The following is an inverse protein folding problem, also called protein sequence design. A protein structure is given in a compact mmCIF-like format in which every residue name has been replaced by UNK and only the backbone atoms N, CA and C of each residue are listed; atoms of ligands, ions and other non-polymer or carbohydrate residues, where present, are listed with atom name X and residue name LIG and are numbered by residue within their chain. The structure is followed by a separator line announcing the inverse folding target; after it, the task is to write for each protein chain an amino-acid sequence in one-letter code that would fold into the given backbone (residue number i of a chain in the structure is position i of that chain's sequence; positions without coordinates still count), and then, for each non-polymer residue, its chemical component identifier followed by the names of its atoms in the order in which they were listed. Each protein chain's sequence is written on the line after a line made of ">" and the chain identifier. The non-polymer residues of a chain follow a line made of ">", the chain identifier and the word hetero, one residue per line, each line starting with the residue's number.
data_IF_511896035751
#
_entry.id   IF_511896035751
#
_cell.length_a   1.000
_cell.length_b   1.000
_cell.length_c   1.000
_cell.angle_alpha   90.00
_cell.angle_beta   90.00
_cell.angle_gamma   90.00
#
_symmetry.space_group_name_H-M   'P 1'
#
loop_
_entity.id
_entity.type
_entity.pdbx_description
1 polymer ?
#
# COMPACT_ATOMS: atom_id res chain seq x y z
N UNK A 1 42.37 22.52 52.83
CA UNK A 1 42.68 23.27 51.47
C UNK A 1 42.69 21.81 50.23
N UNK A 2 42.14 21.44 49.29
CA UNK A 2 42.31 20.64 48.44
C UNK A 2 41.41 21.28 47.28
N UNK A 3 42.05 21.51 46.56
CA UNK A 3 41.02 21.69 44.97
C UNK A 3 40.21 21.12 44.26
N UNK A 4 39.15 20.85 44.01
CA UNK A 4 38.41 20.22 43.36
C UNK A 4 38.05 20.90 41.37
N UNK A 5 38.96 20.28 40.55
CA UNK A 5 39.02 20.54 39.48
C UNK A 5 37.97 19.88 38.60
N UNK A 6 36.76 21.04 38.14
CA UNK A 6 35.61 20.14 37.54
C UNK A 6 36.46 20.36 36.02
N UNK A 7 36.31 18.56 35.13
CA UNK A 7 36.22 18.59 33.79
C UNK A 7 34.49 18.72 33.25
N UNK A 8 34.23 19.68 32.27
CA UNK A 8 33.18 19.69 31.21
C UNK A 8 33.46 18.96 30.02
N UNK A 9 33.11 17.66 30.23
CA UNK A 9 33.00 17.29 28.88
C UNK A 9 32.14 17.90 28.03
N UNK A 10 32.27 18.26 26.94
CA UNK A 10 31.19 18.55 26.01
C UNK A 10 30.78 17.70 25.15
N UNK A 11 29.22 16.78 25.40
CA UNK A 11 29.01 15.60 24.50
C UNK A 11 28.30 16.67 23.32
N UNK A 12 29.42 16.01 22.33
CA UNK A 12 28.39 16.09 20.13
C UNK A 12 27.80 15.16 20.07
N UNK A 13 26.50 15.94 20.17
CA UNK A 13 25.70 15.03 19.10
C UNK A 13 25.36 15.54 18.20
N UNK A 14 25.78 14.40 17.72
CA UNK A 14 25.65 14.03 16.12
C UNK A 14 24.00 13.77 15.64
N UNK A 15 23.76 14.36 14.89
CA UNK A 15 22.06 13.82 14.27
C UNK A 15 22.39 13.60 13.19
N UNK A 16 22.00 11.92 12.89
CA UNK A 16 21.85 11.34 12.10
C UNK A 16 20.64 11.64 10.98
N UNK A 17 20.09 12.91 10.77
CA UNK A 17 19.31 13.71 9.63
C UNK A 17 19.48 14.88 9.24
N UNK A 18 20.78 15.42 9.02
CA UNK A 18 21.29 16.42 8.26
C UNK A 18 21.91 15.67 7.18
N UNK A 19 20.97 16.49 5.65
CA UNK A 19 21.60 15.74 4.57
C UNK A 19 22.91 17.04 4.75
N UNK A 20 23.88 16.67 4.52
CA UNK A 20 25.03 17.23 4.30
C UNK A 20 24.96 17.35 2.17
N UNK A 21 24.94 18.45 1.77
CA UNK A 21 25.55 18.37 0.04
C UNK A 21 26.98 19.18 0.47
N UNK A 22 27.84 17.90 0.18
CA UNK A 22 28.87 18.11 -0.03
C UNK A 22 29.69 17.73 -1.68
N UNK A 23 29.29 19.32 -2.34
CA UNK A 23 30.31 18.85 -3.52
C UNK A 23 31.67 18.54 -3.52
N UNK A 24 32.00 17.27 -4.21
CA UNK A 24 32.85 17.14 -4.44
C UNK A 24 33.84 18.02 -5.63
N UNK A 25 34.63 18.43 -5.18
CA UNK A 25 35.74 19.03 -6.19
C UNK A 25 36.53 18.15 -6.73
N UNK A 26 36.14 17.62 -8.03
CA UNK A 26 37.22 16.36 -8.48
C UNK A 26 38.90 16.83 -9.41
N UNK A 27 39.18 16.85 -9.48
CA UNK A 27 40.50 17.50 -10.37
C UNK A 27 40.79 16.89 -11.16
N UNK A 28 41.20 16.58 -13.05
CA UNK A 28 40.89 16.06 -13.71
C UNK A 28 42.52 15.21 -13.84
N UNK A 29 42.47 13.63 -13.77
CA UNK A 29 43.35 13.13 -14.35
C UNK A 29 43.85 13.14 -15.93
N UNK A 30 45.17 13.44 -15.89
CA UNK A 30 45.91 13.17 -17.64
C UNK A 30 45.13 12.28 -18.59
N UNK A 31 45.30 12.48 -19.91
CA UNK A 31 44.72 11.66 -20.92
C UNK A 31 45.44 10.80 -21.32
N UNK A 32 44.81 9.62 -21.13
CA UNK A 32 44.88 8.77 -21.86
C UNK A 32 44.07 8.02 -23.11
N UNK A 33 44.50 7.98 -24.18
CA UNK A 33 43.09 7.88 -24.95
C UNK A 33 43.14 6.31 -25.09
N UNK A 34 41.85 5.82 -25.05
CA UNK A 34 41.30 4.93 -25.35
C UNK A 34 40.09 4.62 -26.49
N UNK A 35 40.10 3.70 -27.41
CA UNK A 35 39.49 3.33 -28.35
C UNK A 35 37.79 3.81 -28.09
N UNK A 36 36.94 4.44 -29.05
CA UNK A 36 35.33 4.40 -29.73
C UNK A 36 35.00 2.82 -29.60
N UNK A 37 34.34 2.21 -28.81
CA UNK A 37 33.57 1.10 -29.44
C UNK A 37 32.31 1.62 -29.13
N UNK A 38 31.20 1.77 -30.39
CA UNK A 38 30.43 1.81 -30.96
C UNK A 38 29.66 1.35 -29.80
N UNK A 39 28.34 2.18 -28.90
CA UNK A 39 27.11 1.70 -28.78
C UNK A 39 26.18 1.71 -29.95
N UNK A 40 25.67 0.18 -30.06
CA UNK A 40 24.88 -0.15 -31.26
C UNK A 40 23.46 0.58 -30.73
N UNK A 41 22.59 1.43 -30.98
CA UNK A 41 21.10 1.41 -30.34
C UNK A 41 20.40 0.64 -31.06
N UNK A 42 19.79 -0.29 -29.78
CA UNK A 42 18.48 -1.41 -30.50
C UNK A 42 17.22 -0.70 -30.41
N UNK A 43 16.90 -0.08 -31.82
CA UNK A 43 15.88 -0.10 -32.05
C UNK A 43 14.98 -1.05 -32.29
N UNK A 44 13.91 -1.35 -31.28
CA UNK A 44 12.99 -2.33 -32.00
C UNK A 44 11.80 -2.16 -33.03
N UNK A 45 12.04 -2.21 -33.93
CA UNK A 45 11.44 -2.62 -35.49
C UNK A 45 10.24 -3.21 -35.09
N UNK A 46 9.18 -2.16 -35.04
CA UNK A 46 7.78 -2.93 -35.11
C UNK A 46 7.63 -3.55 -36.71
N UNK A 47 7.42 -4.85 -37.29
CA UNK A 47 6.49 -5.27 -38.18
C UNK A 47 5.77 -4.17 -38.91
N UNK A 48 5.58 -4.13 -40.34
CA UNK A 48 4.69 -3.49 -40.74
C UNK A 48 3.24 -4.70 -41.07
N UNK A 49 1.93 -4.45 -41.11
CA UNK A 49 0.75 -4.73 -41.10
C UNK A 49 0.92 -5.03 -42.62
N UNK A 50 0.50 -6.27 -43.05
CA UNK A 50 0.16 -7.11 -44.11
C UNK A 50 -1.02 -6.81 -44.61
N UNK A 51 -0.74 -5.75 -46.05
CA UNK A 51 -2.21 -5.58 -46.71
C UNK A 51 -2.68 -6.93 -47.44
N UNK A 52 -4.04 -7.05 -47.33
CA UNK A 52 -4.24 -8.27 -48.12
C UNK A 52 -4.82 -6.94 -49.25
N UNK A 53 -4.34 -8.18 -50.12
CA UNK A 53 -4.89 -7.58 -51.85
C UNK A 53 -6.39 -8.16 -52.04
N UNK A 54 -7.14 -7.35 -52.74
CA UNK A 54 -7.98 -7.57 -53.83
C UNK A 54 -9.20 -9.03 -53.95
N UNK A 55 -10.19 -9.19 -53.46
CA UNK A 55 -10.92 -10.12 -54.03
C UNK A 55 -12.43 -8.95 -54.95
N UNK A 56 -12.22 -9.28 -56.19
CA UNK A 56 -13.16 -8.73 -57.18
C UNK A 56 -14.75 -8.82 -56.69
N UNK A 57 -14.94 -7.05 -57.18
CA UNK A 57 -16.61 -6.84 -57.11
C UNK A 57 -17.53 -7.60 -58.16
N UNK A 58 -18.56 -8.13 -57.60
CA UNK A 58 -19.83 -8.24 -58.35
C UNK A 58 -21.06 -8.04 -57.26
N UNK A 59 -21.90 -6.98 -58.23
CA UNK A 59 -22.89 -6.35 -57.54
C UNK A 59 -24.44 -7.17 -57.23
N UNK A 60 -24.83 -7.21 -56.45
CA UNK A 60 -26.39 -7.19 -56.58
C UNK A 60 -26.51 -6.16 -55.18
N UNK A 61 -27.51 -5.30 -55.42
CA UNK A 61 -28.28 -4.30 -54.64
C UNK A 61 -29.55 -5.47 -53.60
N UNK A 62 -29.27 -5.51 -52.41
CA UNK A 62 -30.39 -5.17 -51.67
C UNK A 62 -30.32 -4.43 -50.39
N UNK A 63 -31.37 -3.87 -50.64
CA UNK A 63 -31.82 -2.44 -49.67
C UNK A 63 -32.05 -3.50 -48.06
N UNK A 64 -31.36 -3.75 -47.39
CA UNK A 64 -32.28 -4.35 -45.88
C UNK A 64 -31.68 -2.87 -45.02
N UNK A 65 -32.00 -2.29 -44.29
CA UNK A 65 -32.10 -1.39 -43.15
C UNK A 65 -31.09 -2.27 -42.28
N UNK A 66 -30.11 -2.42 -42.18
CA UNK A 66 -29.26 -2.28 -40.85
C UNK A 66 -29.77 -1.27 -39.93
N UNK A 67 -30.85 -1.98 -38.32
CA UNK A 67 -30.99 -1.22 -37.37
C UNK A 67 -29.51 -1.56 -36.55
N UNK A 68 -28.64 -0.11 -36.83
CA UNK A 68 -28.07 0.33 -35.61
C UNK A 68 -28.57 0.52 -34.25
N UNK A 69 -28.70 -1.17 -33.41
CA UNK A 69 -29.00 -0.44 -32.13
C UNK A 69 -27.79 0.54 -31.43
N UNK A 70 -28.49 1.72 -31.01
CA UNK A 70 -27.52 2.34 -30.04
C UNK A 70 -27.15 1.51 -29.11
N UNK A 71 -25.81 1.81 -28.88
CA UNK A 71 -25.01 1.21 -28.06
C UNK A 71 -25.45 2.06 -26.59
N UNK A 72 -26.01 0.81 -26.34
CA UNK A 72 -26.29 1.46 -24.70
C UNK A 72 -25.58 2.59 -23.89
N UNK A 73 -25.35 3.45 -23.85
CA UNK A 73 -24.42 4.16 -22.77
C UNK A 73 -25.08 3.40 -21.46
N UNK A 74 -24.19 2.62 -21.34
CA UNK A 74 -24.21 2.15 -19.81
C UNK A 74 -24.30 3.25 -18.86
N UNK A 75 -25.17 3.79 -18.37
CA UNK A 75 -25.28 5.16 -17.27
C UNK A 75 -24.30 4.19 -16.13
N UNK A 76 -23.18 5.40 -15.52
CA UNK A 76 -22.21 4.65 -14.94
C UNK A 76 -22.97 5.20 -13.74
N UNK A 77 -23.13 4.10 -12.85
CA UNK A 77 -23.80 4.25 -11.21
C UNK A 77 -23.06 4.81 -10.71
N UNK A 78 -23.88 5.69 -9.76
CA UNK A 78 -22.79 6.50 -8.83
C UNK A 78 -22.12 5.74 -8.08
N UNK A 79 -21.31 5.61 -7.54
CA UNK A 79 -20.52 5.13 -6.26
C UNK A 79 -21.14 5.75 -4.71
N UNK A 80 -21.88 5.70 -3.95
CA UNK A 80 -22.75 6.17 -2.83
C UNK A 80 -22.41 5.23 -1.55
N UNK A 81 -22.66 5.81 -0.52
CA UNK A 81 -22.47 4.83 0.85
C UNK A 81 -23.72 4.35 1.07
N UNK A 82 -23.86 3.05 1.48
CA UNK A 82 -22.80 1.94 2.04
C UNK A 82 -22.37 1.47 1.09
N UNK A 83 -20.22 1.63 1.56
CA UNK A 83 -19.81 1.11 0.54
C UNK A 83 -19.14 -0.50 0.66
N UNK A 84 -19.48 -1.13 0.13
CA UNK A 84 -18.85 -2.67 -0.12
C UNK A 84 -17.42 -2.52 -0.28
N UNK A 85 -16.93 -2.62 1.14
CA UNK A 85 -15.02 -2.77 1.89
C UNK A 85 -14.70 -4.22 1.47
N UNK A 86 -13.65 -4.80 1.01
CA UNK A 86 -12.54 -5.67 1.09
C UNK A 86 -11.41 -5.22 1.96
N UNK A 87 -10.96 -5.88 3.31
CA UNK A 87 -9.74 -4.99 3.74
C UNK A 87 -8.95 -6.79 3.76
N UNK A 88 -7.85 -6.79 3.03
CA UNK A 88 -7.11 -8.18 3.64
C UNK A 88 -6.18 -8.03 4.57
N UNK A 89 -5.84 -9.29 5.25
CA UNK A 89 -5.04 -8.86 6.79
C UNK A 89 -5.72 -8.33 7.88
N UNK A 90 -7.04 -8.53 7.98
CA UNK A 90 -7.84 -7.68 8.44
C UNK A 90 -8.64 -8.17 10.39
N UNK A 91 -7.80 -9.43 10.60
CA UNK A 91 -8.12 -10.34 11.97
C UNK A 91 -7.16 -9.45 12.95
N UNK A 92 -6.88 -8.44 12.93
CA UNK A 92 -5.99 -7.45 13.88
C UNK A 92 -5.16 -6.41 13.52
N UNK A 93 -4.88 -5.30 14.43
CA UNK A 93 -4.02 -4.49 14.11
C UNK A 93 -4.81 -3.27 13.11
N UNK A 94 -4.10 -3.00 12.32
CA UNK A 94 -4.69 -1.94 11.76
C UNK A 94 -5.55 -2.27 10.79
N UNK A 95 -5.82 -3.54 10.59
CA UNK A 95 -6.81 -3.96 8.83
C UNK A 95 -8.15 -3.95 9.86
N UNK A 96 -8.21 -4.53 11.03
CA UNK A 96 -9.36 -4.95 12.00
C UNK A 96 -9.83 -3.39 12.10
N UNK A 97 -8.62 -2.75 12.69
CA UNK A 97 -9.52 -1.31 13.26
C UNK A 97 -10.12 -0.33 11.81
N UNK A 98 -9.49 -0.66 10.70
CA UNK A 98 -10.13 -0.23 9.61
C UNK A 98 -11.31 -0.94 9.54
N UNK A 99 -11.57 -2.14 9.13
CA UNK A 99 -12.52 -2.64 9.03
C UNK A 99 -13.94 -2.11 10.10
N UNK A 100 -13.37 -2.66 12.13
CA UNK A 100 -14.72 -1.81 12.65
C UNK A 100 -14.73 -0.62 12.29
N UNK A 101 -14.01 0.37 11.78
CA UNK A 101 -14.23 1.99 11.34
C UNK A 101 -15.10 2.00 10.09
N UNK A 102 -15.13 1.18 9.26
CA UNK A 102 -16.04 1.66 7.81
C UNK A 102 -17.72 0.97 8.47
N UNK A 103 -17.27 0.08 9.21
CA UNK A 103 -18.47 -0.59 9.70
C UNK A 103 -19.45 0.74 10.54
N UNK A 104 -18.87 1.52 11.54
CA UNK A 104 -18.76 2.19 12.45
C UNK A 104 -19.71 3.50 11.22
N UNK A 105 -18.96 3.89 10.56
CA UNK A 105 -19.41 4.30 9.03
C UNK A 105 -20.87 3.97 8.08
N UNK A 106 -21.31 3.27 8.45
CA UNK A 106 -22.17 2.06 7.91
C UNK A 106 -21.99 1.60 6.46
N UNK A 107 -20.69 1.24 6.65
CA UNK A 107 -20.64 0.33 5.17
C UNK A 107 -20.50 -1.28 5.70
N UNK A 108 -20.52 -1.99 4.46
CA UNK A 108 -20.45 -3.28 4.16
C UNK A 108 -18.68 -3.69 3.92
N UNK A 109 -18.65 -4.77 5.51
CA UNK A 109 -17.02 -4.85 5.35
C UNK A 109 -16.92 -6.70 5.08
N UNK A 110 -15.85 -7.19 4.02
CA UNK A 110 -15.25 -8.05 4.21
C UNK A 110 -13.86 -8.02 4.49
N UNK A 111 -13.99 -9.24 5.85
CA UNK A 111 -12.46 -9.77 6.35
C UNK A 111 -11.97 -10.53 5.39
N UNK A 112 -10.44 -10.95 5.92
CA UNK A 112 -9.90 -11.85 5.31
C UNK A 112 -8.39 -12.13 5.69
N UNK A 113 -8.16 -13.30 6.44
CA UNK A 113 -6.86 -13.62 6.86
C UNK A 113 -6.85 -15.30 6.49
N UNK A 114 -5.07 -15.46 6.56
CA UNK A 114 -4.87 -17.20 6.33
C UNK A 114 -4.84 -18.22 7.59
N UNK A 115 -5.91 -18.02 8.75
CA UNK A 115 -5.93 -18.35 9.76
C UNK A 115 -7.95 -18.23 9.77
N UNK A 116 -8.46 -19.38 9.24
CA UNK A 116 -10.61 -19.28 9.23
C UNK A 116 -10.73 -18.74 10.81
N UNK A 117 -9.77 -19.65 11.95
CA UNK A 117 -10.43 -19.50 13.25
C UNK A 117 -10.04 -18.14 13.71
N UNK A 118 -9.59 -17.70 13.23
CA UNK A 118 -9.11 -15.65 13.43
C UNK A 118 -10.02 -15.22 12.59
N UNK A 119 -10.71 -15.85 11.41
CA UNK A 119 -11.48 -14.99 10.83
C UNK A 119 -12.95 -15.49 10.93
N UNK A 120 -13.37 -16.10 11.46
CA UNK A 120 -14.59 -16.73 12.27
C UNK A 120 -14.88 -15.82 13.36
N UNK A 121 -13.72 -15.70 14.36
CA UNK A 121 -14.06 -15.33 16.04
C UNK A 121 -14.02 -13.61 15.58
N UNK A 122 -13.44 -12.88 14.59
CA UNK A 122 -13.17 -11.65 13.98
C UNK A 122 -14.65 -11.43 13.40
N UNK A 123 -15.05 -12.08 12.67
CA UNK A 123 -16.62 -12.00 12.07
C UNK A 123 -17.54 -12.00 13.02
N UNK A 124 -17.72 -12.90 14.00
CA UNK A 124 -18.51 -12.70 15.19
C UNK A 124 -18.43 -11.34 16.26
N UNK A 125 -17.23 -11.15 16.60
CA UNK A 125 -17.03 -9.59 17.09
C UNK A 125 -17.58 -8.86 16.81
N UNK A 126 -17.51 -8.53 14.98
CA UNK A 126 -17.97 -7.77 14.54
C UNK A 126 -18.97 -7.73 14.29
N UNK A 127 -19.65 -8.38 14.20
CA UNK A 127 -21.21 -9.14 14.30
C UNK A 127 -21.99 -8.54 15.54
N UNK A 128 -21.43 -9.17 16.58
CA UNK A 128 -21.93 -8.51 17.92
C UNK A 128 -21.82 -7.01 18.16
N UNK A 129 -21.26 -6.34 17.54
CA UNK A 129 -21.28 -4.86 17.78
C UNK A 129 -21.89 -4.27 16.29
N UNK A 130 -22.02 -4.50 15.27
CA UNK A 130 -22.77 -4.06 13.82
C UNK A 130 -23.53 -4.25 13.27
N UNK A 131 -24.03 -5.83 13.45
CA UNK A 131 -25.17 -5.86 13.17
C UNK A 131 -24.87 -7.63 12.02
N UNK A 132 -25.42 -8.38 11.93
CA UNK A 132 -24.71 -9.64 10.83
C UNK A 132 -24.53 -9.34 9.23
N UNK A 133 -25.45 -8.23 8.92
CA UNK A 133 -25.94 -7.99 7.72
C UNK A 133 -24.74 -7.03 7.05
N UNK A 134 -23.78 -6.48 7.57
CA UNK A 134 -22.74 -5.87 7.28
C UNK A 134 -21.66 -6.41 7.30
N UNK A 135 -21.17 -7.79 8.14
CA UNK A 135 -19.49 -8.40 7.82
C UNK A 135 -19.80 -9.67 7.68
N UNK A 136 -18.65 -10.25 6.59
CA UNK A 136 -18.26 -11.46 6.16
C UNK A 136 -16.87 -11.67 6.25
N UNK A 137 -16.66 -12.71 6.44
CA UNK A 137 -15.11 -13.07 5.97
C UNK A 137 -15.04 -14.45 5.87
N UNK A 138 -13.76 -14.45 4.86
CA UNK A 138 -13.64 -15.80 4.33
C UNK A 138 -11.77 -16.17 4.79
N UNK A 139 -11.37 -17.19 4.75
CA UNK A 139 -9.93 -17.66 4.78
C UNK A 139 -9.46 -17.23 3.04
N UNK A 140 -8.34 -16.74 3.10
CA UNK A 140 -7.48 -16.18 1.85
C UNK A 140 -6.08 -15.66 2.64
N UNK A 141 -5.12 -16.68 2.09
CA UNK A 141 -3.47 -16.69 2.22
C UNK A 141 -3.09 -15.81 0.85
N UNK A 142 -3.05 -14.78 1.08
CA UNK A 142 -2.87 -13.64 -0.70
C UNK A 142 -1.70 -14.11 -1.03
N UNK A 143 -1.00 -14.48 -0.75
CA UNK A 143 0.42 -15.53 -1.35
C UNK A 143 0.05 -16.48 -2.09
N UNK A 144 -1.14 -17.46 -2.32
CA UNK A 144 -1.98 -17.97 -2.89
C UNK A 144 -2.89 -17.65 -3.99
N UNK A 145 -2.14 -17.96 -5.46
CA UNK A 145 -3.34 -16.78 -6.37
C UNK A 145 -4.81 -17.78 -6.41
N UNK A 146 -4.77 -18.61 -5.78
CA UNK A 146 -6.26 -19.35 -5.92
C UNK A 146 -6.81 -19.07 -4.71
N UNK A 147 -6.71 -18.74 -3.69
CA UNK A 147 -7.21 -18.45 -2.62
C UNK A 147 -7.80 -16.79 -2.67
N UNK A 148 -6.47 -16.25 -3.29
CA UNK A 148 -7.36 -14.32 -4.19
C UNK A 148 -8.31 -14.94 -5.13
N UNK A 149 -8.47 -15.77 -5.56
CA UNK A 149 -9.33 -16.16 -6.95
C UNK A 149 -11.13 -16.40 -5.80
N UNK A 150 -10.33 -17.86 -4.88
CA UNK A 150 -11.73 -17.93 -4.21
C UNK A 150 -12.15 -16.79 -3.22
N UNK A 151 -11.56 -15.95 -2.89
CA UNK A 151 -11.68 -14.35 -2.24
C UNK A 151 -12.77 -13.43 -3.50
N UNK A 152 -12.47 -13.29 -5.07
CA UNK A 152 -13.22 -12.70 -5.58
C UNK A 152 -14.52 -13.75 -5.84
N UNK A 153 -14.90 -14.71 -5.66
CA UNK A 153 -15.45 -15.26 -6.18
C UNK A 153 -16.65 -15.54 -5.11
N UNK A 154 -16.34 -15.06 -4.07
CA UNK A 154 -16.79 -14.96 -2.41
C UNK A 154 -17.51 -13.58 -2.59
N UNK A 155 -16.35 -12.20 -2.72
CA UNK A 155 -17.00 -11.32 -2.97
C UNK A 155 -18.07 -11.03 -3.50
N UNK A 156 -18.24 -11.72 -4.62
CA UNK A 156 -19.16 -11.55 -6.02
C UNK A 156 -20.80 -12.36 -5.81
N UNK A 157 -20.54 -13.22 -4.87
CA UNK A 157 -21.48 -14.02 -4.06
C UNK A 157 -22.39 -13.46 -3.30
N UNK A 158 -21.54 -12.87 -1.74
CA UNK A 158 -22.28 -11.60 -1.12
C UNK A 158 -22.60 -10.25 -1.37
N UNK A 159 -21.59 -9.89 -1.84
CA UNK A 159 -22.04 -8.13 -2.08
C UNK A 159 -22.02 -8.02 -3.93
N UNK A 160 -21.75 -8.66 -4.59
CA UNK A 160 -22.27 -8.64 -6.03
C UNK A 160 -20.71 -7.56 -6.20
N UNK A 161 -20.52 -6.42 -6.10
CA UNK A 161 -19.71 -5.31 -6.31
C UNK A 161 -18.64 -5.24 -5.26
N UNK A 162 -17.56 -4.97 -5.65
CA UNK A 162 -16.57 -3.66 -4.49
C UNK A 162 -16.12 -2.67 -5.03
N UNK A 163 -16.72 -1.78 -3.90
CA UNK A 163 -16.24 -0.28 -4.09
C UNK A 163 -14.90 0.13 -3.69
N UNK A 164 -14.78 -0.61 -2.56
CA UNK A 164 -13.01 -0.33 -2.12
C UNK A 164 -12.44 -1.34 -1.48
N UNK A 165 -11.19 -1.55 -2.60
CA UNK A 165 -10.12 -2.93 -1.71
C UNK A 165 -9.09 -2.53 -0.95
N UNK A 166 -8.33 -2.74 0.25
CA UNK A 166 -7.55 -2.23 0.98
C UNK A 166 -6.64 -3.64 0.97
N UNK A 167 -5.57 -3.59 0.05
CA UNK A 167 -4.39 -4.00 0.63
C UNK A 167 -3.61 -4.17 1.26
N UNK A 168 -4.06 -4.63 2.98
CA UNK A 168 -3.40 -4.09 3.96
C UNK A 168 -2.57 -5.31 4.14
N UNK A 169 -2.28 -6.72 3.63
CA UNK A 169 -2.35 -8.13 4.17
C UNK A 169 -0.29 -7.64 4.28
N UNK A 170 0.42 -7.80 5.27
CA UNK A 170 1.57 -7.74 5.02
C UNK A 170 2.62 -8.65 6.28
N UNK A 171 3.89 -8.67 6.16
CA UNK A 171 4.80 -9.65 7.16
C UNK A 171 5.87 -8.74 7.32
N UNK A 172 6.37 -9.22 8.65
CA UNK A 172 7.93 -8.58 9.39
C UNK A 172 9.01 -10.43 9.35
N UNK A 173 8.60 -11.01 9.10
CA UNK A 173 9.29 -12.17 9.98
C UNK A 173 10.33 -12.00 10.17
N UNK A 174 11.46 -11.53 9.42
CA UNK A 174 13.04 -11.47 9.74
C UNK A 174 13.16 -10.35 11.15
N UNK A 175 12.24 -9.32 11.65
CA UNK A 175 12.62 -8.46 12.10
C UNK A 175 13.78 -7.98 13.02
N UNK A 176 14.06 -6.59 13.00
CA UNK A 176 15.03 -6.08 14.01
C UNK A 176 16.60 -6.94 13.83
N UNK A 177 16.82 -7.82 12.62
CA UNK A 177 18.00 -8.26 12.42
C UNK A 177 18.73 -7.59 10.91
N UNK A 178 20.20 -7.35 10.75
CA UNK A 178 21.05 -7.37 9.96
C UNK A 178 20.24 -8.27 8.86
N UNK A 179 20.78 -7.98 7.90
CA UNK A 179 20.22 -8.82 6.39
C UNK A 179 21.19 -10.36 6.29
N UNK A 180 22.17 -10.07 6.94
CA UNK A 180 22.90 -11.15 7.24
C UNK A 180 22.17 -12.59 7.74
N UNK A 181 22.14 -12.13 8.78
CA UNK A 181 21.23 -12.95 9.94
C UNK A 181 19.61 -13.48 9.79
N UNK A 182 19.02 -12.81 8.31
CA UNK A 182 17.42 -13.41 8.19
C UNK A 182 18.05 -15.11 7.92
N UNK A 183 16.73 -16.05 7.59
CA UNK A 183 16.74 -17.35 7.29
C UNK A 183 16.09 -16.91 5.71
N UNK A 184 16.50 -17.87 4.99
CA UNK A 184 15.27 -18.21 3.69
C UNK A 184 14.39 -18.00 3.54
N UNK A 185 13.55 -18.78 4.66
CA UNK A 185 12.16 -18.90 5.14
C UNK A 185 11.82 -17.67 5.34
N UNK A 186 12.68 -16.69 6.42
CA UNK A 186 11.93 -15.28 6.82
C UNK A 186 11.53 -14.67 5.43
N UNK A 187 13.07 -14.58 4.69
CA UNK A 187 12.91 -13.78 3.46
C UNK A 187 11.79 -14.13 2.28
N UNK A 188 11.47 -15.39 2.32
CA UNK A 188 10.47 -15.54 1.25
C UNK A 188 9.27 -15.51 1.88
N UNK A 189 8.89 -15.15 3.25
CA UNK A 189 7.54 -15.03 4.00
C UNK A 189 7.39 -13.56 3.52
N UNK A 190 8.94 -12.47 3.38
CA UNK A 190 8.42 -10.95 3.58
C UNK A 190 8.25 -10.64 2.03
N UNK A 191 8.63 -11.00 1.25
CA UNK A 191 8.75 -11.27 -0.30
C UNK A 191 7.26 -11.72 -0.89
N UNK A 192 7.08 -12.74 -1.07
CA UNK A 192 5.75 -13.74 -1.14
C UNK A 192 4.70 -12.54 -0.62
N UNK A 193 4.42 -12.43 0.68
CA UNK A 193 3.22 -11.67 1.45
C UNK A 193 3.54 -10.21 0.67
N UNK A 194 4.56 -9.02 0.72
CA UNK A 194 4.72 -7.92 0.60
C UNK A 194 4.51 -7.46 -0.47
N UNK A 195 5.08 -8.18 -1.46
CA UNK A 195 5.07 -7.98 -3.19
C UNK A 195 4.69 -8.91 -4.09
N UNK A 196 4.57 -10.44 -4.18
CA UNK A 196 3.76 -11.16 -5.09
C UNK A 196 2.69 -10.96 -4.52
N UNK A 197 2.08 -11.23 -3.11
CA UNK A 197 0.99 -11.22 -2.35
C UNK A 197 0.13 -10.10 -3.07
N UNK A 198 0.83 -9.01 -3.19
CA UNK A 198 0.32 -7.44 -2.99
C UNK A 198 0.15 -7.48 -4.81
N UNK A 199 0.94 -8.22 -5.75
CA UNK A 199 0.61 -8.02 -7.04
C UNK A 199 -0.58 -9.29 -8.04
N UNK A 200 -0.37 -10.12 -6.96
CA UNK A 200 -2.09 -11.12 -7.18
C UNK A 200 -3.11 -10.54 -6.84
N UNK A 201 -3.11 -10.13 -5.57
CA UNK A 201 -4.45 -8.77 -5.14
C UNK A 201 -4.57 -7.95 -6.28
N UNK A 202 -3.46 -6.88 -6.33
CA UNK A 202 -4.01 -6.22 -7.55
C UNK A 202 -4.53 -6.34 -8.78
N UNK A 203 -3.99 -7.33 -9.32
CA UNK A 203 -4.40 -8.41 -10.35
C UNK A 203 -5.74 -8.74 -10.34
N UNK A 204 -6.13 -9.29 -9.47
CA UNK A 204 -7.40 -9.89 -9.07
C UNK A 204 -8.64 -8.62 -9.23
N UNK A 205 -8.13 -7.93 -8.22
CA UNK A 205 -8.92 -6.51 -7.33
C UNK A 205 -9.00 -5.56 -9.16
N UNK A 206 -8.49 -5.51 -10.24
CA UNK A 206 -8.67 -4.76 -11.17
C UNK A 206 -9.32 -5.60 -12.04
N UNK A 207 -9.14 -6.82 -12.23
CA UNK A 207 -10.39 -8.00 -13.17
C UNK A 207 -11.59 -7.78 -12.80
N UNK A 208 -11.48 -7.73 -11.46
CA UNK A 208 -12.99 -8.10 -10.67
C UNK A 208 -13.92 -6.26 -11.25
N UNK A 209 -13.05 -5.05 -10.91
CA UNK A 209 -13.68 -3.71 -11.09
C UNK A 209 -13.39 -3.41 -12.47
N UNK A 210 -13.15 -4.29 -13.70
CA UNK A 210 -13.28 -3.83 -15.08
C UNK A 210 -14.22 -4.70 -15.04
N UNK A 211 -14.46 -5.50 -14.39
CA UNK A 211 -15.98 -5.99 -14.81
C UNK A 211 -17.34 -5.88 -14.70
N UNK A 212 -17.22 -4.77 -13.39
CA UNK A 212 -18.90 -3.86 -13.12
C UNK A 212 -18.75 -2.61 -13.61
N UNK A 213 -20.18 -2.29 -13.50
CA UNK A 213 -20.63 -1.05 -13.58
C UNK A 213 -20.10 0.30 -13.56
N UNK A 214 -19.53 0.19 -12.15
CA UNK A 214 -19.08 1.51 -11.17
C UNK A 214 -17.62 1.62 -11.09
N UNK A 215 -17.06 0.54 -11.48
CA UNK A 215 -15.53 0.64 -10.94
C UNK A 215 -15.36 0.37 -9.96
N UNK A 216 -14.16 0.71 -9.30
CA UNK A 216 -13.61 0.37 -7.92
C UNK A 216 -13.06 1.12 -7.86
N UNK A 217 -11.95 1.61 -5.74
CA UNK A 217 -10.99 2.12 -5.95
C UNK A 217 -9.98 1.18 -5.17
N UNK A 218 -8.49 0.78 -5.68
CA UNK A 218 -7.91 0.12 -5.14
C UNK A 218 -6.83 0.84 -3.78
N UNK A 219 -6.60 0.75 -2.58
CA UNK A 219 -6.00 1.12 -1.71
C UNK A 219 -4.50 -0.03 -1.23
N UNK A 220 -3.26 0.33 -1.49
CA UNK A 220 -2.36 -0.23 -1.15
C UNK A 220 -1.53 0.30 0.34
N UNK A 221 -1.24 -0.44 1.05
CA UNK A 221 -0.83 0.14 2.31
C UNK A 221 0.31 -0.11 2.10
N UNK A 222 1.26 0.98 2.17
CA UNK A 222 2.54 1.77 2.31
C UNK A 222 3.56 1.11 3.97
N UNK A 223 4.82 0.91 4.25
CA UNK A 223 5.42 1.27 5.33
C UNK A 223 6.69 1.69 4.99
N UNK A 224 7.59 1.53 6.57
CA UNK A 224 8.95 1.72 6.52
C UNK A 224 9.85 2.01 5.05
N UNK A 225 10.71 2.71 4.60
CA UNK A 225 11.26 2.32 3.16
C UNK A 225 10.85 2.56 1.90
N UNK A 226 9.09 3.02 2.32
CA UNK A 226 8.39 3.53 0.95
C UNK A 226 8.92 4.49 -0.15
N UNK A 227 9.38 5.30 1.01
CA UNK A 227 10.22 6.94 0.53
C UNK A 227 11.10 6.76 0.17
N UNK A 228 11.95 5.52 -0.16
CA UNK A 228 13.36 5.05 -0.32
C UNK A 228 14.40 5.61 0.69
N UNK A 229 14.24 6.25 1.82
CA UNK A 229 14.61 6.10 3.07
C UNK A 229 15.35 4.99 3.49
N UNK A 230 16.55 4.48 3.52
CA UNK A 230 17.33 3.09 4.46
C UNK A 230 16.53 2.93 5.11
N UNK A 231 16.56 1.91 5.52
CA UNK A 231 16.10 1.00 7.08
C UNK A 231 16.70 -0.25 7.59
N UNK A 232 17.73 0.19 7.80
CA UNK A 232 18.98 -0.60 8.53
C UNK A 232 17.92 -1.71 9.49
N UNK A 233 18.39 -2.91 9.31
CA UNK A 233 17.45 -3.53 10.37
C UNK A 233 16.07 -4.36 10.00
N UNK A 234 15.98 -3.57 8.56
CA UNK A 234 14.45 -3.66 7.59
C UNK A 234 14.49 -4.19 6.51
N UNK A 235 15.79 -4.13 6.05
CA UNK A 235 16.55 -4.44 4.66
C UNK A 235 15.15 -5.03 3.52
N UNK A 236 14.81 -6.01 3.95
CA UNK A 236 14.06 -6.89 3.24
C UNK A 236 12.75 -5.96 3.21
N UNK A 237 12.05 -6.01 4.17
CA UNK A 237 10.75 -5.21 4.26
C UNK A 237 10.90 -3.72 3.49
N UNK A 238 11.49 -3.35 4.16
CA UNK A 238 11.80 -1.93 3.23
C UNK A 238 11.80 -1.86 2.12
N UNK A 239 12.34 -2.52 1.04
CA UNK A 239 12.54 -2.89 -0.42
C UNK A 239 10.91 -3.61 -0.57
N UNK A 240 9.97 -4.46 -0.20
CA UNK A 240 8.82 -4.80 -0.09
C UNK A 240 8.11 -3.63 -0.56
N UNK A 241 7.74 -2.55 0.99
CA UNK A 241 7.24 -1.69 0.88
C UNK A 241 7.71 -0.14 -0.10
N UNK A 242 8.97 -0.08 -0.62
CA UNK A 242 9.35 0.60 -1.71
C UNK A 242 8.36 0.25 -2.67
N UNK A 243 8.61 -0.99 -3.35
CA UNK A 243 7.91 -1.69 -4.37
C UNK A 243 6.75 -1.52 -4.59
N UNK A 244 5.96 -1.40 -3.40
CA UNK A 244 4.46 -0.85 -3.57
C UNK A 244 3.97 0.08 -4.24
N UNK A 245 5.24 1.09 -3.55
CA UNK A 245 4.55 2.92 -4.34
C UNK A 245 5.07 2.29 -5.41
N UNK A 246 6.19 1.81 -6.04
CA UNK A 246 6.23 1.49 -7.97
C UNK A 246 5.31 1.10 -8.29
N UNK A 247 5.09 -0.45 -7.90
CA UNK A 247 3.65 -0.97 -8.61
C UNK A 247 2.31 -0.12 -8.47
N UNK A 248 2.11 0.46 -7.38
CA UNK A 248 0.78 1.18 -7.68
C UNK A 248 1.10 2.28 -8.73
N UNK A 249 2.38 3.26 -8.88
CA UNK A 249 2.49 3.95 -9.73
C UNK A 249 2.16 3.64 -11.16
N UNK A 250 2.89 1.95 -11.57
CA UNK A 250 2.92 1.29 -13.13
C UNK A 250 1.60 0.98 -13.53
N UNK A 251 0.92 0.53 -12.21
CA UNK A 251 -0.51 -0.26 -12.37
C UNK A 251 -1.14 1.32 -12.94
N UNK A 252 -1.31 2.33 -11.90
CA UNK A 252 -1.93 3.73 -12.72
C UNK A 252 -1.62 3.87 -14.14
N UNK A 253 -0.03 3.88 -14.41
CA UNK A 253 0.23 4.38 -16.14
C UNK A 253 -0.55 3.19 -16.55
N UNK A 254 -0.55 1.75 -16.53
CA UNK A 254 -0.84 0.67 -17.25
C UNK A 254 -3.37 1.53 -17.39
N UNK A 255 -3.97 1.52 -16.11
CA UNK A 255 -4.62 1.94 -16.52
C UNK A 255 -5.32 2.84 -17.46
N UNK A 256 -4.26 3.92 -17.50
CA UNK A 256 -4.29 5.05 -18.18
C UNK A 256 -3.87 4.30 -19.98
N UNK A 257 -2.94 3.81 -19.97
CA UNK A 257 -2.71 3.62 -21.76
C UNK A 257 -3.96 2.82 -21.99
N UNK A 258 -4.77 2.33 -20.99
CA UNK A 258 -5.84 1.61 -21.59
C UNK A 258 -7.17 2.28 -21.46
N UNK A 259 -7.24 3.37 -21.31
CA UNK A 259 -7.77 4.85 -21.17
C UNK A 259 -9.44 3.91 -20.39
N UNK A 260 -8.67 3.55 -19.21
CA UNK A 260 -9.90 3.18 -18.33
C UNK A 260 -9.93 4.48 -16.95
N UNK A 261 -11.06 4.60 -16.94
CA UNK A 261 -11.15 5.88 -16.05
C UNK A 261 -11.81 5.45 -14.40
N UNK A 262 -12.79 4.15 -14.56
CA UNK A 262 -13.56 3.87 -13.13
C UNK A 262 -12.78 3.11 -12.15
N UNK A 263 -11.27 2.67 -12.60
CA UNK A 263 -10.82 1.65 -11.80
C UNK A 263 -9.59 2.02 -10.93
N UNK A 264 -9.08 2.90 -9.96
CA UNK A 264 -8.03 3.59 -9.79
C UNK A 264 -7.27 3.03 -8.45
N UNK A 265 -6.33 3.16 -8.90
CA UNK A 265 -5.24 2.56 -7.62
C UNK A 265 -4.46 4.01 -6.74
N UNK A 266 -4.48 3.55 -5.40
CA UNK A 266 -4.33 4.61 -4.71
C UNK A 266 -3.02 4.00 -3.36
N UNK A 267 -2.00 4.91 -2.83
CA UNK A 267 -1.39 4.35 -2.08
C UNK A 267 -2.23 5.09 -0.46
N UNK A 268 -1.77 4.22 0.88
CA UNK A 268 -2.32 4.60 2.26
C UNK A 268 -0.86 4.64 2.75
N UNK A 269 -0.17 5.51 3.48
CA UNK A 269 0.60 5.09 4.65
C UNK A 269 -0.14 5.33 5.83
N UNK A 270 -0.25 4.30 6.83
CA UNK A 270 -0.80 5.00 8.25
C UNK A 270 0.25 5.30 9.16
N UNK A 271 1.70 5.64 8.82
CA UNK A 271 2.89 5.87 9.72
C UNK A 271 3.11 4.79 10.53
N UNK A 272 3.25 5.22 11.79
CA UNK A 272 3.90 4.76 12.79
C UNK A 272 2.69 3.74 13.90
N UNK A 273 1.97 2.40 13.58
CA UNK A 273 1.31 1.66 14.60
C UNK A 273 1.30 1.07 15.37
N UNK A 274 0.98 0.98 16.72
CA UNK A 274 1.41 0.05 17.37
C UNK A 274 0.37 -1.24 17.19
N UNK A 275 1.19 -2.05 16.56
CA UNK A 275 0.84 -3.39 16.08
C UNK A 275 1.67 -4.16 16.42
N UNK A 276 1.75 -5.64 16.77
CA UNK A 276 2.41 -6.48 17.09
C UNK A 276 3.87 -6.54 15.96
N UNK A 277 3.59 -6.22 14.91
CA UNK A 277 4.64 -6.00 13.62
C UNK A 277 5.23 -4.91 13.89
N UNK A 278 5.05 -3.95 14.51
CA UNK A 278 5.94 -2.65 15.30
C UNK A 278 6.30 -2.91 16.70
N UNK A 279 5.74 -3.52 17.31
CA UNK A 279 6.14 -3.67 18.94
C UNK A 279 7.16 -4.85 19.68
N UNK A 280 7.03 -5.70 18.12
CA UNK A 280 7.63 -7.35 18.72
C UNK A 280 9.32 -7.21 18.36
N UNK A 281 9.44 -5.92 17.99
CA UNK A 281 11.15 -5.15 17.88
C UNK A 281 11.70 -4.38 18.15
N UNK A 282 10.47 -4.07 19.18
CA UNK A 282 11.29 -2.53 20.08
C UNK A 282 12.29 -2.72 20.82
N UNK A 283 13.20 -3.50 20.67
CA UNK A 283 14.42 -3.29 21.45
C UNK A 283 15.40 -2.64 21.90
N UNK A 284 15.79 -1.56 20.73
CA UNK A 284 16.73 -0.37 21.30
C UNK A 284 16.26 0.81 21.86
N UNK A 285 16.43 1.22 22.69
CA UNK A 285 16.82 2.76 23.02
C UNK A 285 16.25 3.60 21.56
N UNK A 286 16.86 3.92 20.84
CA UNK A 286 16.49 4.31 19.67
C UNK A 286 14.67 4.22 18.91
N UNK A 287 14.58 2.60 18.51
CA UNK A 287 13.57 2.37 18.25
C UNK A 287 12.39 2.74 19.41
N UNK A 288 12.65 2.31 20.79
CA UNK A 288 11.35 2.93 21.49
C UNK A 288 11.19 4.59 21.96
N UNK A 289 12.47 5.55 21.67
CA UNK A 289 11.89 6.64 21.46
C UNK A 289 11.05 6.87 20.56
N UNK A 290 11.76 6.49 19.30
CA UNK A 290 10.40 6.84 17.85
C UNK A 290 8.99 6.39 18.10
N UNK A 291 9.20 5.05 18.79
CA UNK A 291 7.40 4.44 18.97
C UNK A 291 6.65 5.23 19.90
N UNK A 292 7.48 5.80 20.87
CA UNK A 292 6.83 6.68 22.35
C UNK A 292 6.54 8.11 21.51
N UNK A 293 7.06 8.49 20.60
CA UNK A 293 7.19 9.91 19.82
C UNK A 293 6.31 10.03 18.78
N UNK A 294 6.68 8.82 17.81
CA UNK A 294 5.46 9.19 16.46
C UNK A 294 4.23 7.67 16.54
N UNK A 295 4.22 7.05 17.06
CA UNK A 295 3.50 5.77 16.86
C UNK A 295 2.39 6.68 17.71
N UNK A 296 0.73 5.90 16.93
CA UNK A 296 -0.49 6.08 17.37
C UNK A 296 -0.87 4.11 17.39
N UNK A 297 -2.12 4.51 18.40
CA UNK A 297 -2.83 3.30 18.40
C UNK A 297 -3.41 2.85 16.77
N UNK A 298 -4.02 1.37 16.17
CA UNK A 298 -4.55 1.22 15.62
C UNK A 298 -6.29 2.34 15.09
N UNK A 299 -6.58 2.11 16.09
CA UNK A 299 -7.97 2.96 16.19
C UNK A 299 -7.93 4.06 15.76
N UNK A 300 -7.01 5.11 16.23
CA UNK A 300 -6.78 6.47 16.21
C UNK A 300 -5.86 6.93 14.64
N UNK A 301 -5.43 5.75 14.19
CA UNK A 301 -5.08 5.81 12.61
C UNK A 301 -6.15 5.49 11.92
N UNK A 302 -6.99 4.91 12.26
CA UNK A 302 -8.01 4.27 11.41
C UNK A 302 -9.41 5.39 11.46
N UNK A 303 -9.64 5.73 12.05
CA UNK A 303 -10.29 7.20 12.39
C UNK A 303 -9.86 8.21 11.37
N UNK A 304 -8.40 8.29 11.04
CA UNK A 304 -8.23 9.53 10.37
C UNK A 304 -8.43 8.82 9.03
N UNK A 305 -8.16 7.71 9.01
CA UNK A 305 -7.77 7.10 7.20
C UNK A 305 -9.11 6.98 6.37
N UNK A 306 -10.06 6.43 7.38
CA UNK A 306 -11.19 5.95 6.76
C UNK A 306 -12.19 6.91 6.20
N UNK A 307 -12.13 8.38 6.78
CA UNK A 307 -13.06 9.32 5.92
C UNK A 307 -12.26 9.46 5.02
N UNK A 308 -10.58 9.80 4.93
CA UNK A 308 -10.18 10.13 3.72
C UNK A 308 -10.69 9.24 2.48
N UNK A 309 -10.61 8.06 3.18
CA UNK A 309 -10.70 6.75 2.02
C UNK A 309 -12.04 7.23 1.23
N UNK A 310 -12.84 7.16 2.37
CA UNK A 310 -14.76 7.26 1.90
C UNK A 310 -14.84 8.58 1.37
N UNK A 311 -13.95 9.58 1.25
CA UNK A 311 -14.37 10.70 0.29
C UNK A 311 -13.71 10.82 -0.72
N UNK A 312 -13.13 9.79 -1.52
CA UNK A 312 -12.66 9.75 -2.65
C UNK A 312 -13.97 9.60 -3.72
N UNK A 313 -14.45 8.28 -3.30
CA UNK A 313 -15.34 7.65 -4.33
C UNK A 313 -16.98 8.73 -4.15
N UNK A 314 -17.18 9.24 -2.80
CA UNK A 314 -18.33 10.32 -2.53
C UNK A 314 -18.11 11.55 -3.40
N UNK A 315 -16.51 12.21 -3.84
CA UNK A 315 -16.59 13.03 -4.57
C UNK A 315 -16.15 12.76 -6.11
N UNK A 316 -16.76 11.66 -6.23
CA UNK A 316 -16.61 10.86 -8.09
C UNK A 316 -15.22 11.35 -7.98
N UNK A 317 -13.70 11.23 -7.35
CA UNK A 317 -12.43 11.44 -7.95
C UNK A 317 -12.14 10.24 -8.71
N UNK A 318 -11.75 10.46 -9.73
CA UNK A 318 -11.03 9.12 -10.79
C UNK A 318 -9.50 10.05 -10.43
N UNK A 319 -8.89 10.43 -9.87
CA UNK A 319 -7.07 10.64 -9.67
C UNK A 319 -6.94 10.05 -8.39
N UNK A 320 -5.41 9.07 -8.77
CA UNK A 320 -4.71 8.65 -7.54
C UNK A 320 -4.55 9.54 -6.80
N UNK A 321 -4.62 8.73 -5.39
CA UNK A 321 -4.18 9.85 -4.39
C UNK A 321 -2.92 8.86 -3.31
N UNK A 322 -2.59 9.97 -2.77
CA UNK A 322 -1.64 9.13 -1.81
C UNK A 322 -1.95 9.71 -0.08
N UNK A 323 -2.99 8.94 0.81
CA UNK A 323 -3.39 9.20 2.23
C UNK A 323 -2.18 9.11 2.96
N UNK A 324 -1.94 10.14 3.78
CA UNK A 324 -0.81 9.90 4.78
C UNK A 324 -1.16 10.41 6.13
N UNK A 325 -1.09 9.11 7.06
CA UNK A 325 -1.72 9.82 8.32
C UNK A 325 -0.43 10.65 8.99
N UNK A 326 0.67 10.12 9.04
CA UNK A 326 1.82 10.71 9.72
C UNK A 326 2.69 11.16 8.62
N UNK A 327 2.66 12.90 8.82
CA UNK A 327 3.14 13.74 7.68
C UNK A 327 4.61 14.05 8.28
N UNK A 328 5.26 14.34 7.08
CA UNK A 328 6.98 14.89 7.28
C UNK A 328 6.53 15.92 9.24
N UNK A 329 5.45 17.08 8.18
CA UNK A 329 5.45 18.46 9.04
C UNK A 329 4.94 17.65 10.29
N UNK A 330 4.18 16.84 10.72
CA UNK A 330 3.32 15.85 11.85
C UNK A 330 4.71 15.52 12.57
N UNK A 331 5.51 15.04 12.20
CA UNK A 331 6.46 13.76 12.48
C UNK A 331 7.58 14.70 13.38
N UNK A 332 7.47 16.18 12.65
CA UNK A 332 8.87 17.02 12.72
C UNK A 332 8.49 18.06 14.06
N UNK A 333 7.03 18.01 14.15
CA UNK A 333 6.35 18.40 15.41
C UNK A 333 6.29 17.73 16.10
N UNK A 334 6.18 16.73 16.60
CA UNK A 334 5.98 15.39 16.98
C UNK A 334 7.87 15.76 18.08
N UNK A 335 8.45 15.53 16.99
CA UNK A 335 9.82 15.55 17.95
C UNK A 335 10.19 16.52 18.10
N UNK A 336 9.94 17.59 18.13
CA UNK A 336 10.28 18.87 18.66
C UNK A 336 9.47 19.14 19.57
N UNK A 337 7.97 18.94 19.50
CA UNK A 337 7.48 18.91 20.99
C UNK A 337 7.78 17.78 22.20
N UNK A 338 8.64 16.95 21.66
CA UNK A 338 9.12 15.74 22.44
C UNK A 338 10.67 16.45 23.18
N UNK A 339 11.30 17.25 22.54
CA UNK A 339 12.23 17.72 22.88
C UNK A 339 12.65 18.79 23.57
N UNK A 340 11.69 19.80 22.87
CA UNK A 340 11.27 21.06 24.33
C UNK A 340 10.91 21.28 25.28
N UNK A 341 9.38 19.92 25.27
CA UNK A 341 8.36 20.28 26.44
C UNK A 341 8.43 18.79 27.41
N UNK A 342 9.18 17.88 26.75
CA UNK A 342 9.19 16.31 26.98
C UNK A 342 7.63 15.83 26.89
N UNK A 343 6.99 16.15 25.47
CA UNK A 343 5.96 15.22 25.49
C UNK A 343 5.77 14.11 24.72
N UNK A 344 4.99 13.68 24.99
CA UNK A 344 4.57 12.35 24.53
C UNK A 344 5.70 10.93 25.21
N UNK A 345 6.47 11.35 26.36
CA UNK A 345 7.25 10.16 26.67
C UNK A 345 6.84 9.35 27.80
N UNK A 346 7.32 8.37 27.38
CA UNK A 346 6.71 6.91 28.46
C UNK A 346 5.56 6.04 27.88
N UNK A 347 5.23 6.63 26.48
CA UNK A 347 3.79 6.15 26.48
C UNK A 347 3.27 4.80 25.84
N UNK A 348 4.60 4.17 25.63
CA UNK A 348 4.33 2.61 25.23
C UNK A 348 5.36 1.73 25.88
N UNK A 349 6.74 2.54 26.06
CA UNK A 349 7.89 1.97 26.40
C UNK A 349 8.41 3.32 27.54
N UNK A 350 9.09 2.82 28.83
CA UNK A 350 10.06 3.70 29.99
C UNK A 350 11.34 3.35 29.24
N UNK A 351 11.25 5.14 29.08
CA UNK A 351 12.86 5.60 28.29
C UNK A 351 13.72 6.27 29.98
N UNK A 352 14.82 4.87 30.41
CA UNK A 352 15.72 5.24 31.15
C UNK A 352 16.45 6.76 30.58
#
# INVERSE_FOLDING_TARGET
>A
MASSTSSSSSLLFTSPFIAHNHGFFISPPSQSRLSLHKFRSFSLSIPPSRKISNIPTNSVVNSNSVSTKPEEFQQKEPMVPPYNVLITGSTKGIGYALARQFLKEGDNVVICSRSAERVESSVQSLREEFGEQRVWGTKCDVREGEDVKNLVAFLQKNLKYVDIWINNAGSNAYSFKPLVEASDEDLIEVVTTNALGLMICCREAIKMMLNQPRGGHIFNIDGAGSDGRPTPRFAAYGATKRSVVHLTKSLQAELRMQDVKNVVVHNLSPGMVTTDLLMSGADTKQAKFFINVLAEPPEVVAEYLVPNIRSIPTNGSTRPTYIRFLTGLKAYSQIFSRLAFGARRNRYFLED
#
